data_IF_478086108848
#
_entry.id   IF_478086108848
#
_cell.length_a   1.000
_cell.length_b   1.000
_cell.length_c   1.000
_cell.angle_alpha   90.00
_cell.angle_beta   90.00
_cell.angle_gamma   90.00
#
_symmetry.space_group_name_H-M   'P 1'
#
loop_
_entity.id
_entity.type
_entity.pdbx_description
1 polymer ?
#
# COMPACT_ATOMS: atom_id res chain seq x y z
N UNK A 1 12.95 -24.39 14.32
CA UNK A 1 11.86 -23.98 15.18
C UNK A 1 10.69 -23.38 14.56
N UNK A 2 9.91 -24.56 14.19
CA UNK A 2 8.20 -24.57 13.94
C UNK A 2 7.54 -25.71 14.37
N UNK A 3 8.31 -26.76 14.80
CA UNK A 3 7.18 -27.93 15.21
C UNK A 3 6.60 -28.18 16.07
N UNK A 4 6.82 -26.90 17.01
CA UNK A 4 5.95 -26.89 18.55
C UNK A 4 4.58 -26.29 18.42
N UNK A 5 4.58 -25.19 17.57
CA UNK A 5 3.50 -24.62 17.53
C UNK A 5 1.82 -25.68 17.32
N UNK A 6 2.41 -26.71 16.22
CA UNK A 6 1.34 -27.78 16.07
C UNK A 6 0.88 -28.51 17.13
N UNK A 7 1.52 -28.62 18.31
CA UNK A 7 0.87 -29.42 19.70
C UNK A 7 -0.06 -28.39 20.37
N UNK A 8 0.10 -27.26 20.61
CA UNK A 8 -0.64 -26.63 21.37
C UNK A 8 -2.05 -26.36 20.84
N UNK A 9 -2.16 -26.58 19.73
CA UNK A 9 -4.20 -26.56 19.06
C UNK A 9 -4.53 -27.55 19.66
N UNK A 10 -3.94 -28.95 20.14
CA UNK A 10 -4.78 -29.94 19.84
C UNK A 10 -5.52 -30.32 21.67
N UNK A 11 -4.88 -28.94 22.70
CA UNK A 11 -5.95 -29.30 24.20
C UNK A 11 -6.98 -28.33 24.23
N UNK A 12 -7.15 -27.79 22.90
CA UNK A 12 -8.44 -27.12 22.79
C UNK A 12 -9.63 -28.35 22.24
N UNK A 13 -9.13 -29.18 21.29
CA UNK A 13 -9.87 -30.35 21.36
C UNK A 13 -9.93 -31.95 22.35
N UNK A 14 -9.12 -31.56 23.25
CA UNK A 14 -9.04 -32.31 24.39
C UNK A 14 -10.29 -32.51 25.05
N UNK A 15 -10.77 -31.24 25.42
CA UNK A 15 -11.93 -30.85 26.44
C UNK A 15 -13.28 -30.61 25.59
N UNK A 16 -13.24 -30.89 24.31
CA UNK A 16 -14.66 -30.98 23.31
C UNK A 16 -15.30 -32.17 23.71
N UNK A 17 -16.14 -32.60 24.10
CA UNK A 17 -16.53 -33.42 24.51
C UNK A 17 -17.45 -34.19 22.77
N UNK A 18 -17.17 -33.32 21.94
CA UNK A 18 -18.01 -33.63 20.24
C UNK A 18 -16.66 -34.34 19.72
N UNK A 19 -17.50 -35.18 19.03
CA UNK A 19 -16.26 -35.76 17.79
C UNK A 19 -16.09 -34.99 16.67
N UNK A 20 -15.10 -34.27 16.96
CA UNK A 20 -14.85 -33.11 15.63
C UNK A 20 -14.71 -33.83 14.30
N UNK A 21 -14.38 -35.26 13.76
CA UNK A 21 -13.94 -35.62 12.91
C UNK A 21 -15.31 -35.73 12.27
N UNK A 22 -16.56 -36.21 12.51
CA UNK A 22 -17.87 -35.67 12.29
C UNK A 22 -18.03 -34.50 11.47
N UNK A 23 -17.80 -33.21 11.89
CA UNK A 23 -17.55 -32.13 11.30
C UNK A 23 -17.58 -31.84 9.95
N UNK A 24 -18.49 -30.53 9.52
CA UNK A 24 -17.98 -30.33 7.96
C UNK A 24 -16.61 -29.93 7.82
N UNK A 25 -16.17 -29.07 8.88
CA UNK A 25 -14.62 -28.42 8.87
C UNK A 25 -13.70 -29.39 8.68
N UNK A 26 -13.75 -30.84 9.44
CA UNK A 26 -12.78 -31.31 9.41
C UNK A 26 -12.79 -32.77 8.16
N UNK A 27 -13.32 -32.41 7.30
CA UNK A 27 -13.28 -33.32 6.09
C UNK A 27 -12.25 -32.14 5.22
N UNK A 28 -11.62 -32.63 4.52
CA UNK A 28 -10.00 -32.32 3.78
C UNK A 28 -10.95 -31.77 2.26
N UNK A 29 -11.85 -31.73 2.03
CA UNK A 29 -12.71 -31.16 0.41
C UNK A 29 -13.16 -29.79 1.00
N UNK A 30 -13.68 -30.01 2.56
CA UNK A 30 -14.46 -28.80 2.46
C UNK A 30 -13.34 -27.66 3.28
N UNK A 31 -12.40 -28.46 4.15
CA UNK A 31 -11.05 -27.54 4.31
C UNK A 31 -10.71 -26.85 3.50
N UNK A 32 -10.24 -27.34 1.86
CA UNK A 32 -9.58 -27.06 0.44
C UNK A 32 -10.90 -25.62 -0.07
N UNK A 33 -12.01 -26.50 0.13
CA UNK A 33 -13.02 -25.20 -0.56
C UNK A 33 -13.12 -23.99 0.37
N UNK A 34 -12.97 -23.91 1.55
CA UNK A 34 -12.86 -23.37 2.18
C UNK A 34 -11.49 -22.09 2.15
N UNK A 35 -10.47 -22.73 2.56
CA UNK A 35 -9.31 -22.18 2.04
C UNK A 35 -9.12 -21.28 0.84
N UNK A 36 -9.48 -21.71 -0.66
CA UNK A 36 -10.47 -21.26 -1.67
C UNK A 36 -10.75 -20.35 -1.87
N UNK A 37 -11.87 -20.29 -0.69
CA UNK A 37 -12.87 -19.24 -0.82
C UNK A 37 -12.23 -18.06 -0.23
N UNK A 38 -11.35 -17.95 1.08
CA UNK A 38 -11.00 -17.28 1.98
C UNK A 38 -9.58 -16.85 1.36
N UNK A 39 -9.19 -17.18 0.35
CA UNK A 39 -8.04 -16.75 -0.96
C UNK A 39 -9.06 -15.89 -1.60
N UNK A 40 -10.04 -16.15 -1.85
CA UNK A 40 -10.50 -15.26 -2.91
C UNK A 40 -11.53 -13.98 -2.38
N UNK A 41 -11.66 -14.33 -1.23
CA UNK A 41 -12.18 -12.93 -0.59
C UNK A 41 -11.13 -12.22 0.12
N UNK A 42 -9.93 -12.48 0.41
CA UNK A 42 -8.81 -11.70 0.46
C UNK A 42 -8.18 -10.85 -0.92
N UNK A 43 -8.70 -11.35 -1.92
CA UNK A 43 -8.27 -11.40 -3.33
C UNK A 43 -8.88 -9.75 -3.75
N UNK A 44 -10.35 -9.86 -3.75
CA UNK A 44 -10.90 -9.10 -3.72
C UNK A 44 -10.77 -7.31 -2.63
N UNK A 45 -10.52 -7.86 -1.30
CA UNK A 45 -9.91 -7.41 -0.35
C UNK A 45 -8.49 -6.47 -0.88
N UNK A 46 -7.43 -6.92 -1.60
CA UNK A 46 -6.41 -6.55 -1.35
C UNK A 46 -6.30 -6.00 -3.22
N UNK A 47 -7.39 -6.07 -3.62
CA UNK A 47 -7.86 -5.15 -5.05
C UNK A 47 -7.98 -3.62 -4.61
N UNK A 48 -8.96 -3.64 -3.37
CA UNK A 48 -9.46 -2.27 -3.06
C UNK A 48 -8.30 -1.74 -2.41
N UNK A 49 -7.30 -2.32 -1.64
CA UNK A 49 -6.75 -1.74 -0.85
C UNK A 49 -5.15 -1.63 -1.58
N UNK A 50 -5.15 -1.93 -3.01
CA UNK A 50 -3.66 -1.76 -4.25
C UNK A 50 -4.09 -0.44 -4.12
N UNK A 51 -5.40 -0.23 -5.45
CA UNK A 51 -6.33 0.83 -5.60
C UNK A 51 -5.56 2.20 -4.97
N UNK A 52 -5.78 2.27 -3.28
CA UNK A 52 -5.41 3.18 -2.78
C UNK A 52 -3.88 3.46 -2.40
N UNK A 53 -2.89 2.28 -2.41
CA UNK A 53 -1.46 2.10 -2.53
C UNK A 53 -0.90 2.78 -3.82
N UNK A 54 -1.31 2.52 -4.91
CA UNK A 54 -1.10 3.19 -5.70
C UNK A 54 -1.08 4.24 -6.14
N UNK A 55 -2.15 5.04 -6.09
CA UNK A 55 -2.61 6.21 -5.70
C UNK A 55 -1.62 7.26 -5.04
N UNK A 56 -1.44 6.56 -3.70
CA UNK A 56 -0.51 6.97 -2.55
C UNK A 56 1.01 7.46 -3.37
N UNK A 57 1.01 5.90 -3.63
CA UNK A 57 2.68 6.19 -4.55
C UNK A 57 2.48 7.01 -5.34
N UNK A 58 2.07 7.53 -6.40
CA UNK A 58 2.21 8.29 -7.28
C UNK A 58 1.97 9.36 -6.78
N UNK A 59 1.65 10.02 -5.89
CA UNK A 59 1.01 10.96 -4.80
C UNK A 59 2.52 11.12 -4.15
N UNK A 60 2.92 10.48 -3.50
CA UNK A 60 4.35 10.87 -2.84
C UNK A 60 5.55 11.18 -3.85
N UNK A 61 5.33 10.21 -5.17
CA UNK A 61 6.40 10.47 -6.04
C UNK A 61 6.26 11.79 -6.35
N UNK A 62 4.94 12.52 -6.72
CA UNK A 62 4.73 14.03 -6.91
C UNK A 62 5.47 15.29 -6.15
N UNK A 63 4.95 14.81 -5.31
CA UNK A 63 5.16 15.70 -3.97
C UNK A 63 6.88 15.93 -3.73
N UNK A 64 7.28 14.85 -3.69
CA UNK A 64 8.95 14.79 -2.96
C UNK A 64 9.44 15.10 -4.66
N UNK A 65 9.10 15.46 -5.89
CA UNK A 65 9.69 15.90 -6.69
C UNK A 65 9.74 17.36 -6.73
N UNK A 66 8.34 17.72 -6.70
CA UNK A 66 8.41 19.12 -6.11
C UNK A 66 9.41 19.85 -5.35
N UNK A 67 9.05 19.40 -4.25
CA UNK A 67 9.99 19.61 -2.83
C UNK A 67 11.37 19.18 -2.94
N UNK A 68 12.34 18.66 -3.63
CA UNK A 68 13.07 18.23 -4.04
C UNK A 68 13.73 19.30 -5.44
N UNK A 69 13.12 19.54 -6.35
CA UNK A 69 12.98 20.29 -7.22
C UNK A 69 13.31 22.01 -6.70
N UNK A 70 12.51 21.99 -5.68
CA UNK A 70 12.07 23.54 -5.07
C UNK A 70 13.79 23.58 -4.07
N UNK A 71 14.54 22.42 -3.55
CA UNK A 71 15.11 22.57 -2.38
C UNK A 71 16.94 22.25 -3.06
N UNK A 72 16.59 21.76 -4.45
CA UNK A 72 17.79 21.95 -5.35
C UNK A 72 18.00 23.50 -5.43
N UNK A 73 17.01 24.11 -6.23
CA UNK A 73 16.87 25.79 -6.64
C UNK A 73 17.60 26.25 -5.44
N UNK A 74 16.91 26.44 -3.86
CA UNK A 74 17.44 27.01 -3.30
C UNK A 74 19.01 26.97 -2.57
N UNK A 75 19.58 25.71 -3.20
CA UNK A 75 20.60 25.18 -2.44
C UNK A 75 21.68 25.64 -3.51
N UNK A 76 21.53 25.90 -4.79
CA UNK A 76 21.92 26.19 -6.07
C UNK A 76 22.55 27.97 -5.86
N UNK A 77 21.52 28.22 -5.33
CA UNK A 77 21.70 29.77 -4.72
C UNK A 77 22.85 30.11 -3.61
N UNK A 78 22.26 29.52 -2.38
CA UNK A 78 23.03 29.78 -1.26
C UNK A 78 24.25 28.93 -0.97
N UNK A 79 24.14 27.42 -1.24
CA UNK A 79 25.51 26.30 -1.17
C UNK A 79 25.76 25.41 -2.59
N UNK A 80 26.30 26.00 -3.65
CA UNK A 80 26.45 25.55 -4.84
C UNK A 80 27.10 24.24 -4.98
N UNK A 81 28.07 23.72 -4.17
CA UNK A 81 28.26 22.34 -3.87
C UNK A 81 27.40 21.44 -3.13
N UNK A 82 26.72 21.87 -2.11
CA UNK A 82 26.10 20.89 -1.54
C UNK A 82 24.60 20.79 -2.68
N UNK A 83 23.88 21.80 -3.19
CA UNK A 83 23.10 21.88 -4.09
C UNK A 83 23.65 20.69 -5.75
N UNK A 84 24.39 20.87 -5.82
CA UNK A 84 25.20 19.78 -6.73
C UNK A 84 25.05 18.27 -6.35
N UNK A 85 25.72 17.94 -5.25
CA UNK A 85 25.76 16.63 -4.83
C UNK A 85 23.92 16.43 -4.42
N UNK A 86 23.64 17.18 -4.07
CA UNK A 86 21.85 17.23 -3.72
C UNK A 86 21.24 16.39 -5.45
N UNK A 87 21.08 17.35 -6.19
CA UNK A 87 20.93 17.09 -7.51
C UNK A 87 21.67 15.46 -8.12
N UNK A 88 22.74 15.08 -7.75
CA UNK A 88 23.27 13.82 -8.20
C UNK A 88 22.34 12.77 -7.34
N UNK A 89 22.39 12.81 -6.21
CA UNK A 89 21.31 11.90 -5.52
C UNK A 89 20.22 11.88 -6.11
N UNK A 90 19.32 13.02 -6.38
CA UNK A 90 18.22 13.30 -7.00
C UNK A 90 17.98 12.53 -7.94
N UNK A 91 18.97 12.54 -9.16
CA UNK A 91 18.81 11.73 -10.35
C UNK A 91 18.83 10.21 -10.44
N UNK A 92 19.31 9.54 -8.98
CA UNK A 92 19.16 8.20 -9.20
C UNK A 92 17.90 8.11 -8.05
N UNK A 93 17.45 8.37 -7.53
CA UNK A 93 15.90 8.30 -6.90
C UNK A 93 15.20 8.77 -7.94
N UNK A 94 15.30 9.74 -8.90
CA UNK A 94 13.99 10.29 -10.10
C UNK A 94 14.03 8.74 -11.13
N UNK A 95 15.06 8.36 -11.31
CA UNK A 95 15.22 7.29 -12.05
C UNK A 95 14.59 5.99 -12.01
N UNK A 96 14.56 5.76 -10.60
CA UNK A 96 13.50 4.53 -9.75
C UNK A 96 12.52 5.18 -9.89
N UNK A 97 11.87 6.12 -9.32
CA UNK A 97 10.67 6.75 -9.53
C UNK A 97 9.86 6.54 -10.84
N UNK A 98 10.89 7.00 -11.96
CA UNK A 98 10.63 7.07 -13.32
C UNK A 98 10.15 5.15 -13.53
N UNK A 99 10.54 4.46 -13.07
CA UNK A 99 10.03 2.87 -13.08
C UNK A 99 9.28 2.66 -12.66
N UNK A 100 8.61 3.62 -11.18
CA UNK A 100 7.84 2.97 -10.60
C UNK A 100 6.49 4.10 -11.18
N UNK A 101 6.87 5.01 -11.89
CA UNK A 101 5.57 5.51 -12.45
C UNK A 101 4.86 4.85 -13.76
N UNK A 102 6.28 4.49 -14.48
CA UNK A 102 5.76 3.44 -15.38
C UNK A 102 4.32 2.71 -15.24
N UNK A 103 5.23 1.74 -14.08
CA UNK A 103 4.48 0.63 -13.69
C UNK A 103 2.92 0.85 -13.22
N UNK A 104 2.48 2.00 -12.34
CA UNK A 104 1.86 2.49 -11.58
C UNK A 104 0.59 2.81 -13.69
N UNK A 105 1.41 3.35 -14.44
CA UNK A 105 0.71 3.90 -15.48
C UNK A 105 0.69 2.57 -16.24
N UNK A 106 0.94 1.26 -16.13
CA UNK A 106 0.66 -0.08 -17.12
C UNK A 106 -0.49 -0.49 -15.75
N UNK A 107 -0.03 -0.28 -14.70
CA UNK A 107 -1.37 -0.98 -13.82
C UNK A 107 -2.65 0.52 -14.16
N UNK A 108 -2.66 1.15 -14.41
CA UNK A 108 -3.77 2.36 -14.48
C UNK A 108 -4.31 2.03 -15.68
N UNK A 109 -3.85 1.46 -16.54
CA UNK A 109 -4.49 1.37 -18.26
C UNK A 109 -4.76 -0.09 -18.39
N UNK A 110 -4.65 -0.78 -17.04
CA UNK A 110 -5.81 -2.45 -17.74
C UNK A 110 -7.17 -2.05 -17.46
N UNK A 111 -8.13 -2.63 -18.07
CA UNK A 111 -9.14 -2.55 -18.60
C UNK A 111 -10.01 -3.02 -17.12
N UNK A 112 -9.87 -3.49 -16.08
CA UNK A 112 -9.98 -3.95 -15.36
C UNK A 112 -9.52 -3.09 -13.59
N UNK A 113 -9.25 -2.18 -13.85
CA UNK A 113 -8.54 -1.10 -12.69
C UNK A 113 -10.05 -0.63 -12.67
N UNK A 114 -10.10 -0.53 -11.35
CA UNK A 114 -11.23 -0.16 -10.20
C UNK A 114 -10.75 1.28 -9.55
N UNK A 115 -9.60 1.38 -9.54
CA UNK A 115 -9.23 3.04 -8.86
C UNK A 115 -8.77 4.20 -9.22
N UNK A 116 -8.76 4.99 -8.49
CA UNK A 116 -8.79 6.12 -9.33
C UNK A 116 -7.43 6.78 -9.98
N UNK A 117 -7.59 6.89 -10.87
CA UNK A 117 -6.29 7.38 -11.78
C UNK A 117 -5.44 8.57 -11.42
N UNK A 118 -4.46 8.33 -11.33
CA UNK A 118 -3.52 10.12 -11.26
C UNK A 118 -3.03 10.76 -10.13
N UNK A 119 -2.92 11.08 -9.66
CA UNK A 119 -2.62 11.57 -8.62
C UNK A 119 -3.39 12.00 -7.43
N UNK A 120 -3.18 12.11 -6.34
CA UNK A 120 -3.91 12.38 -5.44
C UNK A 120 -3.53 13.63 -4.75
N UNK A 121 -4.10 14.36 -3.47
CA UNK A 121 -3.65 15.26 -2.98
C UNK A 121 -3.46 15.32 -1.18
N UNK A 122 -2.39 14.83 -0.83
CA UNK A 122 -1.82 15.13 0.85
C UNK A 122 -2.39 15.68 1.86
N UNK A 123 -3.41 15.44 2.48
CA UNK A 123 -4.19 16.01 3.49
C UNK A 123 -2.41 16.98 4.09
N UNK A 124 -3.00 18.65 4.48
CA UNK A 124 -1.95 18.90 4.86
C UNK A 124 -0.83 19.76 4.16
N UNK A 125 -0.55 19.48 2.81
CA UNK A 125 0.11 20.38 1.72
C UNK A 125 -0.51 21.26 2.05
N UNK A 126 0.62 22.52 2.22
CA UNK A 126 0.26 23.88 1.83
C UNK A 126 -0.63 24.43 0.11
N UNK A 127 -1.26 23.87 -0.32
CA UNK A 127 -1.27 24.55 -1.60
C UNK A 127 -2.67 24.80 -1.57
N UNK A 128 -2.92 26.10 -1.38
CA UNK A 128 -4.64 26.75 -1.31
C UNK A 128 -5.16 26.52 -2.66
N UNK A 129 -5.58 25.70 -2.90
CA UNK A 129 -6.73 25.75 -4.46
C UNK A 129 -7.77 25.44 -4.06
N UNK A 130 -8.20 26.75 -4.26
CA UNK A 130 -9.88 26.96 -4.04
C UNK A 130 -11.35 26.03 -4.93
N UNK A 131 -10.54 24.79 -5.12
CA UNK A 131 -11.49 24.36 -6.52
C UNK A 131 -12.07 22.71 -6.26
N UNK A 132 -12.14 22.56 -4.90
CA UNK A 132 -12.13 20.66 -4.95
C UNK A 132 -12.82 20.21 -3.79
N UNK A 133 -13.38 21.57 -2.92
CA UNK A 133 -13.90 21.31 -1.37
C UNK A 133 -15.01 19.63 -1.48
N UNK A 134 -15.63 19.52 -2.71
CA UNK A 134 -16.61 18.46 -2.78
C UNK A 134 -15.95 17.15 -3.12
N UNK A 135 -15.72 16.53 -2.12
CA UNK A 135 -15.95 14.83 -2.23
C UNK A 135 -14.96 13.78 -1.13
N UNK A 136 -14.50 14.74 -0.02
CA UNK A 136 -13.45 14.22 1.08
C UNK A 136 -14.22 13.32 2.49
N UNK A 137 -15.76 14.29 2.16
CA UNK A 137 -16.37 13.65 3.34
C UNK A 137 -17.34 12.49 3.89
N UNK A 138 -17.48 11.43 3.46
CA UNK A 138 -18.05 10.35 3.28
C UNK A 138 -17.04 9.13 2.95
N UNK A 139 -16.37 8.81 3.78
CA UNK A 139 -16.16 7.15 3.99
C UNK A 139 -15.62 7.20 5.87
N UNK A 140 -16.76 6.09 6.33
CA UNK A 140 -16.05 5.87 7.56
C UNK A 140 -14.99 4.48 7.85
N UNK A 141 -14.34 4.64 8.20
CA UNK A 141 -13.48 3.70 8.95
C UNK A 141 -11.77 4.28 8.52
N UNK A 142 -10.95 4.51 9.36
CA UNK A 142 -10.84 3.25 11.16
C UNK A 142 -8.99 3.89 10.42
N UNK A 143 -8.87 4.07 11.70
CA UNK A 143 -6.68 4.86 11.80
C UNK A 143 -5.80 3.82 11.36
N UNK A 144 -5.33 4.44 10.46
CA UNK A 144 -4.43 3.68 8.92
C UNK A 144 -2.88 4.55 9.75
N UNK A 145 -2.16 3.86 11.32
CA UNK A 145 -1.48 4.50 11.21
C UNK A 145 -0.44 3.68 10.16
N UNK A 146 0.23 4.61 9.80
CA UNK A 146 1.18 3.89 8.90
C UNK A 146 3.14 4.10 9.06
N UNK A 147 2.78 2.63 9.86
CA UNK A 147 4.34 2.56 9.98
C UNK A 147 5.11 2.23 8.66
N UNK A 148 5.97 3.41 8.28
CA UNK A 148 6.63 3.35 7.23
C UNK A 148 8.12 2.70 7.95
N UNK A 149 7.99 1.37 7.47
CA UNK A 149 8.91 0.41 7.79
C UNK A 149 9.92 0.60 6.67
N UNK A 150 11.17 1.35 6.38
CA UNK A 150 12.40 0.91 5.95
C UNK A 150 13.10 -0.29 5.59
N UNK A 151 12.23 -0.64 4.17
CA UNK A 151 13.21 -1.37 3.15
C UNK A 151 13.32 -0.72 2.02
N UNK A 152 14.50 -0.06 2.37
CA UNK A 152 15.67 -0.02 1.20
C UNK A 152 16.68 1.31 1.07
#
# INVERSE_FOLDING_TARGET
>A
IAEYSFLGEFDVLRYSRTDTRELDWTKPTHREALVKFLKLRRAHEEVERLNIEVRCLRTAIHDESAQMSTAISKLLHSNPPLGRELQKRWKLRSAVNSVHLFQLDEIESQSSFSGIRGHGRRIGSLVEDESSVVDCLNHPSGAFVFQVLNIF
#
